data_IF_892478840468
#
_entry.id   IF_892478840468
#
_cell.length_a   1.000
_cell.length_b   1.000
_cell.length_c   1.000
_cell.angle_alpha   90.00
_cell.angle_beta   90.00
_cell.angle_gamma   90.00
#
_symmetry.space_group_name_H-M   'P 1'
#
loop_
_entity.id
_entity.type
_entity.pdbx_description
1 polymer ?
#
# COMPACT_ATOMS: atom_id res chain seq x y z
N UNK A 1 27.76 36.38 20.81
CA UNK A 1 26.91 35.61 20.09
C UNK A 1 27.31 34.03 20.44
N UNK A 2 25.78 33.73 20.95
CA UNK A 2 25.57 32.04 20.72
C UNK A 2 25.39 31.61 19.20
N UNK A 3 26.21 31.25 18.44
CA UNK A 3 25.75 30.58 17.31
C UNK A 3 25.34 28.94 17.50
N UNK A 4 24.46 28.55 17.72
CA UNK A 4 23.47 27.42 17.44
C UNK A 4 23.63 26.61 16.16
N UNK A 5 24.07 25.22 16.48
CA UNK A 5 24.42 24.57 15.57
C UNK A 5 22.98 24.04 14.60
N UNK A 6 23.20 24.73 13.50
CA UNK A 6 22.44 24.75 12.16
C UNK A 6 21.93 22.62 12.19
N UNK A 7 21.26 22.11 12.57
CA UNK A 7 20.89 20.74 12.52
C UNK A 7 21.03 20.42 10.82
N UNK A 8 21.91 19.43 10.44
CA UNK A 8 21.03 18.88 8.94
C UNK A 8 20.28 17.97 8.99
N UNK A 9 19.21 18.71 8.34
CA UNK A 9 17.76 17.76 8.01
C UNK A 9 18.51 16.90 7.19
N UNK A 10 17.65 15.50 7.62
CA UNK A 10 18.38 14.13 6.49
C UNK A 10 17.73 14.48 5.58
N UNK A 11 18.65 14.63 4.38
CA UNK A 11 18.27 14.89 2.95
C UNK A 11 17.69 13.76 1.85
N UNK A 12 16.47 14.31 1.50
CA UNK A 12 15.95 13.56 0.41
C UNK A 12 16.33 11.60 -0.37
N UNK A 13 17.56 11.40 -0.26
CA UNK A 13 17.76 10.35 -0.77
C UNK A 13 17.25 9.14 -0.24
N UNK A 14 17.19 9.02 0.77
CA UNK A 14 16.42 7.98 1.42
C UNK A 14 14.77 8.22 1.39
N UNK A 15 14.40 8.88 0.77
CA UNK A 15 12.73 8.91 0.58
C UNK A 15 12.78 8.76 -0.74
N UNK A 16 13.69 8.47 -1.83
CA UNK A 16 13.14 8.04 -2.89
C UNK A 16 14.05 6.20 -3.40
N UNK A 17 14.62 6.10 -2.59
CA UNK A 17 14.80 4.80 -2.13
C UNK A 17 13.56 3.99 -1.43
N UNK A 18 12.83 4.42 -0.95
CA UNK A 18 11.75 3.80 -0.68
C UNK A 18 10.12 3.85 -1.36
N UNK A 19 10.49 5.10 -2.20
CA UNK A 19 9.59 4.98 -3.12
C UNK A 19 9.63 4.52 -4.51
N UNK A 20 10.70 3.41 -4.30
CA UNK A 20 11.40 3.00 -5.38
C UNK A 20 11.23 1.04 -5.25
N UNK A 21 11.19 1.20 -3.50
CA UNK A 21 10.80 0.08 -2.57
C UNK A 21 9.99 -0.88 -3.37
N UNK A 22 10.22 -2.46 -3.64
CA UNK A 22 8.69 -3.02 -3.47
C UNK A 22 7.99 -3.53 -2.34
N UNK A 23 8.48 -2.59 -1.69
CA UNK A 23 7.52 -2.49 -0.33
C UNK A 23 6.18 -1.13 -0.39
N UNK A 24 7.00 -0.14 -0.78
CA UNK A 24 6.07 0.77 -1.22
C UNK A 24 4.85 0.68 -2.20
N UNK A 25 5.45 -0.12 -3.26
CA UNK A 25 4.63 -0.58 -4.09
C UNK A 25 3.59 -1.41 -3.88
N UNK A 26 4.08 -2.32 -2.73
CA UNK A 26 2.93 -3.10 -2.45
C UNK A 26 1.94 -2.93 -1.59
N UNK A 27 2.21 -1.64 -0.48
CA UNK A 27 1.38 -0.42 0.27
C UNK A 27 0.33 0.10 -0.48
N UNK A 28 0.72 0.86 -2.14
CA UNK A 28 0.21 1.46 -2.42
C UNK A 28 -0.87 0.70 -3.39
N UNK A 29 -0.90 -0.76 -3.53
CA UNK A 29 -1.90 -1.48 -4.23
C UNK A 29 -2.66 -1.87 -3.45
N UNK A 30 -2.29 -2.58 -1.84
CA UNK A 30 -3.10 -2.53 -0.94
C UNK A 30 -4.23 -0.98 -0.32
N UNK A 31 -3.62 -0.05 -0.48
CA UNK A 31 -4.28 1.40 -0.39
C UNK A 31 -5.62 1.18 -1.71
N UNK A 32 -5.65 1.18 -3.04
CA UNK A 32 -6.05 0.90 -4.24
C UNK A 32 -6.97 0.01 -3.70
N UNK A 33 -6.55 -1.26 -3.63
CA UNK A 33 -7.87 -2.35 -3.14
C UNK A 33 -8.60 -2.08 -1.65
N UNK A 34 -8.50 -0.99 -0.60
CA UNK A 34 -9.32 -0.59 0.03
C UNK A 34 -10.00 0.34 -0.25
N UNK A 35 -9.25 1.12 -1.02
CA UNK A 35 -10.55 2.19 -2.03
C UNK A 35 -11.90 1.91 -2.87
N UNK A 36 -11.00 1.04 -3.08
CA UNK A 36 -12.22 0.24 -4.49
C UNK A 36 -13.25 -0.30 -3.82
N UNK A 37 -12.64 -1.44 -2.17
CA UNK A 37 -14.14 -2.11 -1.46
C UNK A 37 -14.44 -0.63 -0.81
N UNK A 38 -14.31 0.15 -0.14
CA UNK A 38 -14.85 1.75 0.27
C UNK A 38 -15.88 2.18 -1.06
N UNK A 39 -15.48 2.05 -2.22
CA UNK A 39 -16.55 2.76 -3.00
C UNK A 39 -17.31 1.74 -3.56
N UNK A 40 -17.57 0.47 -3.22
CA UNK A 40 -18.36 -0.81 -3.56
C UNK A 40 -19.50 -0.78 -2.64
N UNK A 41 -19.00 -0.97 -1.33
CA UNK A 41 -19.63 -0.61 -0.04
C UNK A 41 -20.50 0.53 0.26
N UNK A 42 -19.92 1.77 -0.23
CA UNK A 42 -20.67 2.81 -0.11
C UNK A 42 -21.67 2.71 -1.28
N UNK A 43 -21.76 1.80 -2.49
CA UNK A 43 -22.48 1.75 -3.45
C UNK A 43 -23.50 0.92 -2.91
N UNK A 44 -23.76 -0.15 -2.00
CA UNK A 44 -24.38 -0.69 -2.00
C UNK A 44 -25.27 -0.13 -0.18
N UNK A 45 -24.37 0.72 0.19
CA UNK A 45 -24.91 1.57 1.89
C UNK A 45 -25.79 2.41 1.16
N UNK A 46 -26.09 3.09 0.01
CA UNK A 46 -26.49 4.37 -0.49
C UNK A 46 -25.44 5.45 -0.08
N UNK A 47 -24.78 5.30 0.51
CA UNK A 47 -24.12 6.55 1.25
C UNK A 47 -22.81 6.02 1.44
N UNK A 48 -21.77 7.33 1.71
CA UNK A 48 -20.04 7.02 1.94
C UNK A 48 -20.13 6.47 3.36
N UNK A 49 -19.27 5.18 3.72
CA UNK A 49 -19.45 4.29 4.65
C UNK A 49 -17.81 4.71 5.92
N UNK A 50 -17.39 5.79 4.80
CA UNK A 50 -16.03 6.25 5.41
C UNK A 50 -15.06 5.27 5.20
N UNK A 51 -13.58 5.87 5.37
CA UNK A 51 -12.44 4.75 5.16
C UNK A 51 -12.31 4.15 6.03
N UNK A 52 -12.42 4.35 7.29
CA UNK A 52 -11.91 3.59 8.55
C UNK A 52 -12.31 2.35 9.08
N UNK A 53 -13.75 2.61 8.32
CA UNK A 53 -14.86 1.54 7.94
C UNK A 53 -14.90 0.36 7.25
N UNK A 54 -14.10 0.84 5.95
CA UNK A 54 -13.76 0.04 4.64
C UNK A 54 -12.78 -0.67 4.99
N UNK A 55 -11.25 0.35 5.61
CA UNK A 55 -10.55 -0.33 6.14
C UNK A 55 -10.21 -1.54 7.20
N UNK A 56 -11.20 -1.28 7.96
CA UNK A 56 -10.97 -2.39 8.91
C UNK A 56 -11.89 -3.63 8.33
N UNK A 57 -12.86 -3.72 7.84
CA UNK A 57 -13.71 -4.55 6.77
C UNK A 57 -13.18 -5.25 5.59
N UNK A 58 -12.13 -5.14 5.29
CA UNK A 58 -11.29 -4.91 4.15
C UNK A 58 -10.29 -5.94 4.71
N UNK A 59 -9.83 -5.36 5.69
CA UNK A 59 -8.58 -6.30 6.42
C UNK A 59 -9.22 -7.78 6.66
N UNK A 60 -10.67 -7.88 7.34
CA UNK A 60 -10.81 -9.07 8.02
C UNK A 60 -11.54 -9.84 7.05
N UNK A 61 -12.13 -9.22 5.81
CA UNK A 61 -12.45 -9.82 4.50
C UNK A 61 -11.73 -10.40 3.78
N UNK A 62 -11.04 -9.44 3.29
CA UNK A 62 -10.15 -10.03 1.57
C UNK A 62 -8.47 -9.60 2.06
N UNK A 63 -7.98 -9.34 2.93
CA UNK A 63 -6.41 -9.03 3.01
C UNK A 63 -5.56 -10.33 2.54
N UNK A 64 -6.26 -11.24 3.54
CA UNK A 64 -5.48 -12.48 3.49
C UNK A 64 -5.08 -13.10 2.22
N UNK A 65 -6.62 -13.23 1.48
CA UNK A 65 -6.68 -14.00 0.68
C UNK A 65 -6.00 -13.14 -0.82
N UNK A 66 -6.17 -11.89 -1.10
CA UNK A 66 -5.31 -10.41 -1.61
C UNK A 66 -3.82 -10.79 -1.64
N UNK A 67 -3.42 -10.91 -0.50
CA UNK A 67 -1.71 -10.89 -0.36
C UNK A 67 -1.32 -12.59 -0.59
N UNK A 68 -1.93 -13.54 -0.16
CA UNK A 68 -1.58 -14.89 -1.22
C UNK A 68 -1.67 -15.07 -2.61
N UNK A 69 -2.29 -14.05 -3.57
CA UNK A 69 -2.49 -14.34 -5.03
C UNK A 69 -1.55 -13.22 -5.35
N UNK A 70 -1.20 -12.44 -4.72
CA UNK A 70 0.34 -11.29 -5.30
C UNK A 70 1.47 -12.26 -4.88
N UNK A 71 1.38 -12.99 -3.90
CA UNK A 71 2.74 -13.86 -3.78
C UNK A 71 2.61 -14.81 -4.98
N UNK A 72 1.65 -15.53 -4.48
CA UNK A 72 1.60 -16.37 -6.01
C UNK A 72 1.83 -16.01 -7.46
N UNK A 73 1.50 -14.64 -7.93
CA UNK A 73 2.14 -13.78 -8.86
C UNK A 73 3.42 -13.69 -9.18
N UNK A 74 4.02 -13.38 -8.73
CA UNK A 74 5.21 -13.07 -7.49
C UNK A 74 6.44 -13.99 -8.28
N UNK A 75 6.01 -14.94 -8.11
CA UNK A 75 6.30 -16.50 -7.79
C UNK A 75 6.18 -17.13 -9.07
N UNK A 76 5.57 -17.11 -10.00
CA UNK A 76 5.22 -17.33 -10.98
C UNK A 76 5.50 -16.95 -12.12
N UNK A 77 5.52 -15.61 -12.01
CA UNK A 77 6.83 -14.74 -13.18
C UNK A 77 8.31 -15.02 -12.89
N UNK A 78 8.77 -15.66 -12.28
CA UNK A 78 10.13 -15.94 -12.41
C UNK A 78 10.19 -16.91 -13.17
N UNK A 79 9.50 -18.15 -12.85
CA UNK A 79 9.95 -19.65 -14.02
C UNK A 79 9.17 -19.25 -15.71
N UNK A 80 8.62 -17.84 -16.17
CA UNK A 80 8.54 -17.59 -17.36
C UNK A 80 9.24 -17.00 -18.42
N UNK A 81 11.26 -17.06 -17.90
CA UNK A 81 11.97 -16.61 -18.53
C UNK A 81 12.99 -17.38 -19.12
N UNK A 82 12.53 -18.32 -19.32
CA UNK A 82 13.79 -19.82 -19.77
C UNK A 82 13.25 -20.31 -20.94
N UNK A 83 13.51 -20.03 -22.02
CA UNK A 83 13.46 -20.13 -23.25
C UNK A 83 14.42 -19.58 -24.09
#
# INVERSE_FOLDING_TARGET
>A
MDKSPEMPAPQGEQSHFVENSILYKEFLAEREEVLKHKWIESEKAGSDIGFEKALLDWIVKHRSNWREKRMKEARGQTSGTAS
#
